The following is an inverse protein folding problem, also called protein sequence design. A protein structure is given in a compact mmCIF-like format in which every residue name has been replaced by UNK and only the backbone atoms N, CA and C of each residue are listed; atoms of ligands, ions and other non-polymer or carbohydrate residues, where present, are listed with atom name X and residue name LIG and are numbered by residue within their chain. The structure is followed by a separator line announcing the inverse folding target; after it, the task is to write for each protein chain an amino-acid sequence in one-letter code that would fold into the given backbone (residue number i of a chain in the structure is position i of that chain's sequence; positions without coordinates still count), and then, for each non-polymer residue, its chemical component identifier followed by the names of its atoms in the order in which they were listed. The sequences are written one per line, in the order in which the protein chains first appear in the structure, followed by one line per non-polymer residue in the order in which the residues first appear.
data_IF_819473812505
#
_entry.id   IF_819473812505
#
_cell.length_a   1.000
_cell.length_b   1.000
_cell.length_c   1.000
_cell.angle_alpha   90.00
_cell.angle_beta   90.00
_cell.angle_gamma   90.00
#
_symmetry.space_group_name_H-M   'P 1'
#
loop_
_entity.id
_entity.type
_entity.pdbx_description
1 polymer ?
#
# COMPACT_ATOMS: atom_id res chain seq x y z
N UNK A 1 -78.25 24.15 -12.90
CA UNK A 1 -79.22 24.86 -12.76
C UNK A 1 -78.95 26.30 -13.43
N UNK A 2 -80.03 26.50 -14.28
CA UNK A 2 -79.99 28.38 -14.50
C UNK A 2 -78.86 28.93 -15.54
N UNK A 3 -78.80 29.35 -16.66
CA UNK A 3 -79.21 30.26 -17.28
C UNK A 3 -79.10 31.70 -16.65
N UNK A 4 -78.96 32.84 -17.57
CA UNK A 4 -79.73 32.86 -18.99
C UNK A 4 -78.56 34.23 -19.16
N UNK A 5 -78.28 34.50 -20.98
CA UNK A 5 -79.10 35.11 -21.96
C UNK A 5 -79.01 36.60 -21.94
N UNK A 6 -78.88 36.86 -23.70
CA UNK A 6 -79.30 37.95 -24.53
C UNK A 6 -78.10 39.20 -24.16
N UNK A 7 -78.02 40.19 -25.53
CA UNK A 7 -78.31 40.32 -26.66
C UNK A 7 -77.20 41.53 -27.30
N UNK A 8 -76.80 41.70 -28.45
CA UNK A 8 -77.40 41.79 -29.86
C UNK A 8 -77.58 43.23 -30.20
N UNK A 9 -77.16 43.91 -31.08
CA UNK A 9 -77.23 45.20 -31.30
C UNK A 9 -76.38 45.83 -32.25
N UNK A 10 -75.99 45.95 -33.52
CA UNK A 10 -76.35 46.37 -34.92
C UNK A 10 -76.02 47.35 -34.78
N UNK A 11 -75.10 48.21 -35.93
CA UNK A 11 -75.10 49.33 -36.10
C UNK A 11 -74.32 49.23 -37.69
N UNK A 12 -74.48 49.38 -38.45
CA UNK A 12 -74.06 49.88 -39.65
C UNK A 12 -73.71 51.40 -39.95
N UNK A 13 -72.73 51.36 -40.61
CA UNK A 13 -72.13 52.35 -41.49
C UNK A 13 -70.94 52.45 -42.62
N UNK A 14 -71.12 52.71 -43.57
CA UNK A 14 -70.17 52.59 -44.89
C UNK A 14 -69.85 54.08 -44.83
N UNK A 15 -68.63 54.09 -44.91
CA UNK A 15 -67.79 55.25 -46.71
C UNK A 15 -66.75 54.52 -46.22
N UNK A 16 -66.16 54.20 -47.74
CA UNK A 16 -65.94 54.23 -48.74
C UNK A 16 -63.94 55.17 -48.69
N UNK A 17 -63.33 54.41 -49.59
CA UNK A 17 -62.14 54.98 -50.29
C UNK A 17 -61.19 55.97 -49.75
N UNK A 18 -59.66 55.27 -49.95
CA UNK A 18 -58.69 56.43 -50.56
C UNK A 18 -57.73 54.89 -50.67
N UNK A 19 -57.37 54.12 -51.79
CA UNK A 19 -56.10 53.54 -52.39
C UNK A 19 -54.98 54.77 -51.99
N UNK A 20 -53.56 54.07 -51.30
CA UNK A 20 -52.41 54.91 -51.41
C UNK A 20 -51.27 53.79 -51.24
N UNK A 21 -50.33 53.23 -52.60
CA UNK A 21 -49.68 52.29 -52.00
C UNK A 21 -48.34 52.77 -51.25
N UNK A 22 -48.62 52.23 -50.43
CA UNK A 22 -47.07 52.34 -49.46
C UNK A 22 -46.25 51.21 -49.57
N UNK A 23 -45.34 51.30 -50.02
CA UNK A 23 -43.93 50.69 -50.04
C UNK A 23 -43.31 50.21 -48.97
N UNK A 24 -43.42 49.44 -48.39
CA UNK A 24 -43.02 48.31 -47.50
C UNK A 24 -41.98 48.16 -47.79
N UNK A 25 -40.71 49.23 -47.60
CA UNK A 25 -39.42 48.86 -47.49
C UNK A 25 -39.25 47.95 -46.06
N UNK A 26 -39.13 46.89 -46.33
CA UNK A 26 -38.51 45.51 -45.74
C UNK A 26 -37.27 46.15 -44.90
N UNK A 27 -37.07 46.40 -43.93
CA UNK A 27 -35.55 46.96 -43.11
C UNK A 27 -35.23 45.31 -42.74
N UNK A 28 -34.14 45.33 -43.57
CA UNK A 28 -33.37 44.30 -42.83
C UNK A 28 -32.19 44.83 -41.89
N UNK A 29 -33.01 44.02 -40.59
CA UNK A 29 -32.51 44.55 -39.47
C UNK A 29 -31.19 43.35 -39.77
N UNK A 30 -29.91 44.40 -39.59
CA UNK A 30 -28.99 43.93 -39.52
C UNK A 30 -28.63 42.87 -37.91
N UNK A 31 -28.56 42.11 -37.87
CA UNK A 31 -28.22 41.36 -36.69
C UNK A 31 -26.67 41.67 -36.21
N UNK A 32 -26.58 42.80 -35.07
CA UNK A 32 -25.64 43.17 -34.78
C UNK A 32 -24.90 41.87 -34.51
N UNK A 33 -23.77 42.14 -34.96
CA UNK A 33 -22.68 40.73 -35.28
C UNK A 33 -22.25 41.03 -33.52
N UNK A 34 -22.56 40.32 -32.71
CA UNK A 34 -21.83 39.96 -31.25
C UNK A 34 -20.66 39.31 -30.75
N UNK A 35 -19.90 40.65 -31.20
CA UNK A 35 -18.40 40.27 -30.56
C UNK A 35 -18.09 39.89 -28.97
N UNK A 36 -17.72 38.63 -29.03
CA UNK A 36 -17.68 38.19 -27.85
C UNK A 36 -16.27 38.07 -27.63
N UNK A 37 -15.55 38.64 -26.24
CA UNK A 37 -14.22 38.94 -25.62
C UNK A 37 -13.58 37.89 -25.09
N UNK A 38 -12.82 36.80 -25.72
CA UNK A 38 -12.40 35.86 -25.15
C UNK A 38 -10.81 35.59 -24.59
N UNK A 39 -10.50 34.93 -24.03
CA UNK A 39 -8.96 34.49 -23.27
C UNK A 39 -8.61 33.59 -24.27
N UNK A 40 -7.57 33.50 -24.93
CA UNK A 40 -7.04 32.27 -25.88
C UNK A 40 -5.73 31.74 -25.06
N UNK A 41 -5.27 30.85 -25.36
CA UNK A 41 -4.06 29.82 -25.12
C UNK A 41 -3.19 29.32 -26.28
N UNK A 42 -2.21 29.51 -26.87
CA UNK A 42 -1.32 28.26 -27.16
C UNK A 42 -1.73 27.03 -27.16
N UNK A 43 -2.11 25.93 -27.61
CA UNK A 43 -1.97 24.88 -27.23
C UNK A 43 -0.62 24.44 -27.50
N UNK A 44 -0.04 23.76 -26.54
CA UNK A 44 1.77 23.03 -26.83
C UNK A 44 1.62 21.32 -26.80
N UNK A 45 2.23 21.07 -26.74
CA UNK A 45 2.98 19.28 -26.54
C UNK A 45 3.20 19.58 -25.12
N UNK A 46 2.81 18.76 -24.40
CA UNK A 46 3.94 18.89 -22.79
C UNK A 46 4.41 17.24 -22.43
N UNK A 47 5.00 16.98 -22.11
CA UNK A 47 5.56 15.79 -20.96
C UNK A 47 4.80 15.19 -20.40
N UNK A 48 4.10 14.38 -20.30
CA UNK A 48 2.84 14.19 -19.50
C UNK A 48 3.60 12.16 -19.13
N UNK A 49 3.34 12.14 -17.70
CA UNK A 49 3.65 10.60 -17.24
C UNK A 49 2.23 9.94 -17.17
N UNK A 50 1.41 9.38 -17.61
CA UNK A 50 0.30 8.96 -16.81
C UNK A 50 0.28 8.20 -15.72
N UNK A 51 -0.76 8.44 -14.52
CA UNK A 51 -0.89 7.81 -13.34
C UNK A 51 -2.01 7.69 -12.41
N UNK A 52 -2.29 6.70 -11.49
CA UNK A 52 -3.49 6.69 -11.06
C UNK A 52 -3.09 7.12 -10.06
N UNK A 53 -4.41 8.03 -9.68
CA UNK A 53 -4.35 8.92 -8.17
C UNK A 53 -5.26 7.82 -7.58
N UNK A 54 -4.72 7.79 -6.04
CA UNK A 54 -5.67 7.18 -4.64
C UNK A 54 -4.97 7.30 -3.59
N UNK A 55 -5.70 7.15 -2.79
CA UNK A 55 -5.35 7.51 -1.19
C UNK A 55 -4.56 5.36 -0.41
N UNK A 56 -4.28 5.67 0.53
CA UNK A 56 -3.19 4.85 0.55
C UNK A 56 -3.00 5.32 2.65
N UNK A 57 -2.23 4.18 3.20
CA UNK A 57 -1.60 4.43 4.58
C UNK A 57 -0.02 3.15 4.06
N UNK A 58 0.66 4.37 5.16
CA UNK A 58 1.81 3.87 5.83
C UNK A 58 1.71 1.89 6.85
N UNK A 59 1.90 1.27 6.60
CA UNK A 59 2.27 0.32 7.31
C UNK A 59 3.71 -0.55 7.45
N UNK A 60 3.72 -0.69 9.11
CA UNK A 60 4.97 -1.36 9.45
C UNK A 60 5.29 -2.70 7.97
N UNK A 61 6.59 -3.07 7.77
CA UNK A 61 6.68 -4.50 6.56
C UNK A 61 5.99 -5.65 7.18
N UNK A 62 6.59 -5.74 8.66
CA UNK A 62 6.30 -7.00 9.47
C UNK A 62 6.00 -6.15 11.03
N UNK A 63 4.98 -7.09 11.70
CA UNK A 63 4.25 -6.91 13.00
C UNK A 63 4.18 -7.88 13.66
N UNK A 64 5.58 -8.52 14.45
CA UNK A 64 5.42 -9.68 15.24
C UNK A 64 5.25 -9.19 16.71
N UNK A 65 4.26 -10.51 17.12
CA UNK A 65 3.82 -10.73 18.61
C UNK A 65 4.94 -11.49 19.38
N UNK A 66 6.05 -11.03 19.64
CA UNK A 66 6.73 -11.38 20.45
C UNK A 66 5.85 -12.22 21.84
N UNK A 67 6.08 -13.50 22.28
CA UNK A 67 5.97 -13.87 23.38
C UNK A 67 6.53 -14.72 24.50
N UNK A 68 6.56 -15.10 25.44
CA UNK A 68 7.18 -16.08 26.23
C UNK A 68 7.30 -17.63 25.15
N UNK A 69 8.28 -18.63 25.50
CA UNK A 69 8.27 -19.84 25.35
C UNK A 69 8.16 -20.44 26.13
N UNK A 70 8.51 -20.12 27.58
CA UNK A 70 8.62 -20.71 28.90
C UNK A 70 7.68 -19.86 29.91
N UNK A 71 7.22 -20.62 30.96
CA UNK A 71 6.69 -20.20 31.96
C UNK A 71 7.52 -20.21 33.07
N UNK A 72 7.24 -18.35 33.67
CA UNK A 72 7.87 -17.56 34.95
C UNK A 72 7.63 -16.52 35.25
N UNK A 73 7.97 -15.81 35.99
CA UNK A 73 7.59 -14.73 36.50
C UNK A 73 8.60 -13.95 35.41
N UNK A 74 8.44 -12.71 34.77
CA UNK A 74 8.88 -11.58 33.89
C UNK A 74 10.18 -11.34 34.75
N UNK A 75 11.43 -11.36 35.04
CA UNK A 75 12.33 -10.69 35.84
C UNK A 75 12.28 -9.36 35.58
N UNK A 76 12.71 -9.13 34.40
CA UNK A 76 12.84 -7.49 33.46
C UNK A 76 12.56 -7.58 32.33
N UNK A 77 12.48 -6.44 32.17
CA UNK A 77 12.43 -5.40 30.42
C UNK A 77 13.24 -4.65 30.54
N UNK A 78 14.09 -4.59 29.29
CA UNK A 78 15.24 -4.29 29.24
C UNK A 78 14.82 -2.97 27.97
N UNK A 79 13.74 -3.09 27.26
CA UNK A 79 13.79 -1.80 26.44
C UNK A 79 11.99 -0.99 26.70
N UNK A 80 11.89 0.04 26.33
CA UNK A 80 10.78 0.81 25.79
C UNK A 80 9.46 1.07 25.11
N UNK A 81 8.38 0.68 24.78
CA UNK A 81 7.72 1.38 23.52
C UNK A 81 8.53 2.55 23.31
N UNK A 82 8.56 2.17 21.73
CA UNK A 82 9.10 3.10 20.73
C UNK A 82 10.49 3.26 20.69
N UNK A 83 11.02 2.32 21.56
CA UNK A 83 12.72 2.02 21.08
C UNK A 83 13.06 1.08 20.24
N UNK A 84 14.23 1.55 19.56
CA UNK A 84 15.20 0.40 18.18
C UNK A 84 15.33 -0.44 18.72
N UNK A 85 15.36 -1.21 18.06
CA UNK A 85 15.37 -3.04 18.41
C UNK A 85 16.21 -3.91 17.32
N UNK A 86 17.44 -4.59 17.57
CA UNK A 86 17.97 -5.39 15.96
C UNK A 86 17.27 -6.72 16.76
N UNK A 87 17.58 -7.50 15.52
CA UNK A 87 16.97 -8.72 15.46
C UNK A 87 18.14 -9.53 16.50
N UNK A 88 17.84 -10.34 17.56
CA UNK A 88 18.56 -11.44 18.59
C UNK A 88 18.66 -10.14 19.95
N UNK A 89 18.31 -8.98 19.52
CA UNK A 89 18.50 -7.78 20.58
C UNK A 89 17.67 -8.72 21.90
N UNK A 90 18.69 -8.64 23.30
CA UNK A 90 17.21 -9.23 24.27
C UNK A 90 16.33 -8.07 24.91
N UNK A 91 15.37 -8.43 24.57
CA UNK A 91 13.77 -7.71 25.06
C UNK A 91 13.76 -7.93 26.65
N UNK A 92 13.33 -9.12 26.99
CA UNK A 92 13.24 -8.96 28.72
C UNK A 92 13.75 -10.63 28.89
N UNK A 93 13.83 -10.99 30.16
CA UNK A 93 14.01 -12.03 31.22
C UNK A 93 13.64 -12.49 31.97
N UNK A 94 12.87 -13.88 31.92
CA UNK A 94 12.03 -14.54 32.81
C UNK A 94 13.05 -14.83 33.92
N UNK A 95 12.81 -15.28 35.21
CA UNK A 95 13.38 -15.85 35.79
C UNK A 95 13.97 -17.19 35.92
N UNK A 96 15.26 -17.22 35.66
CA UNK A 96 16.06 -18.36 34.63
C UNK A 96 16.86 -19.55 35.89
N UNK A 97 16.51 -18.86 37.60
CA UNK A 97 17.03 -20.21 38.15
C UNK A 97 16.60 -21.51 38.47
N UNK A 98 15.70 -21.50 38.43
CA UNK A 98 15.30 -23.32 38.10
C UNK A 98 15.87 -23.78 36.56
N UNK A 99 15.46 -23.23 35.65
CA UNK A 99 15.95 -23.58 34.55
C UNK A 99 17.83 -23.81 34.59
N UNK A 100 18.38 -22.74 35.07
CA UNK A 100 20.09 -23.10 35.21
C UNK A 100 20.20 -24.50 36.57
N UNK A 101 18.87 -24.37 37.17
CA UNK A 101 19.54 -25.50 38.27
C UNK A 101 18.99 -27.03 37.27
N UNK A 102 18.27 -27.16 35.91
CA UNK A 102 17.98 -27.97 35.63
C UNK A 102 19.05 -28.61 34.61
N UNK A 103 19.54 -27.32 33.99
CA UNK A 103 20.60 -27.68 33.18
C UNK A 103 21.88 -28.23 34.09
N UNK A 104 22.45 -27.67 34.98
CA UNK A 104 23.32 -28.33 36.21
C UNK A 104 22.70 -29.69 37.01
N UNK A 105 21.59 -30.13 37.03
CA UNK A 105 21.44 -31.56 37.19
C UNK A 105 21.66 -32.45 35.91
N UNK A 106 21.27 -31.99 34.53
CA UNK A 106 21.30 -32.80 33.67
C UNK A 106 22.98 -33.29 33.00
N UNK A 107 23.50 -31.67 33.24
CA UNK A 107 25.08 -31.79 33.18
C UNK A 107 25.65 -33.09 34.22
N UNK A 108 25.43 -33.32 35.63
CA UNK A 108 25.91 -33.63 36.17
C UNK A 108 25.43 -35.73 36.04
N UNK A 109 24.58 -35.53 35.58
CA UNK A 109 23.51 -36.99 35.16
C UNK A 109 24.33 -37.61 33.41
N UNK A 110 24.77 -36.57 32.91
CA UNK A 110 25.48 -36.83 31.75
C UNK A 110 27.11 -36.96 31.98
N UNK A 111 27.85 -36.33 32.98
CA UNK A 111 28.77 -36.95 33.59
C UNK A 111 29.27 -38.09 33.80
N UNK A 112 28.00 -38.88 34.85
CA UNK A 112 27.73 -40.39 35.49
C UNK A 112 27.66 -40.78 34.60
N UNK A 113 26.51 -40.55 33.13
CA UNK A 113 26.36 -41.98 32.13
C UNK A 113 27.80 -41.61 31.13
N UNK A 114 28.80 -40.91 31.37
CA UNK A 114 30.13 -40.63 30.62
C UNK A 114 31.04 -41.73 31.25
N UNK A 115 31.22 -41.10 32.79
CA UNK A 115 32.07 -42.27 33.31
C UNK A 115 31.61 -43.82 33.43
N UNK A 116 29.77 -44.11 33.13
CA UNK A 116 29.90 -45.31 33.47
C UNK A 116 29.77 -46.15 31.77
N UNK A 117 29.80 -45.08 30.73
CA UNK A 117 29.95 -45.83 29.49
C UNK A 117 32.18 -45.77 29.60
N UNK A 118 32.85 -45.18 30.02
CA UNK A 118 34.53 -45.21 29.64
C UNK A 118 34.82 -46.35 30.48
N UNK A 119 33.70 -46.60 31.63
CA UNK A 119 34.27 -48.34 32.33
C UNK A 119 33.69 -49.25 31.53
N UNK A 120 32.99 -49.17 30.99
CA UNK A 120 31.58 -50.51 30.14
C UNK A 120 33.00 -50.70 28.70
N UNK A 121 33.06 -49.20 28.16
CA UNK A 121 34.52 -49.63 26.91
C UNK A 121 35.39 -50.54 27.72
N UNK A 122 36.27 -49.92 28.64
CA UNK A 122 37.37 -50.37 29.02
C UNK A 122 37.18 -52.24 29.58
N UNK A 123 35.74 -52.31 29.66
CA UNK A 123 35.81 -53.69 30.50
C UNK A 123 35.50 -54.88 29.12
N UNK A 124 34.66 -53.74 27.47
CA UNK A 124 34.54 -54.35 26.86
C UNK A 124 35.83 -54.69 25.91
N UNK A 125 36.90 -53.94 25.84
CA UNK A 125 38.02 -53.87 25.37
C UNK A 125 39.01 -54.91 26.20
N UNK A 126 38.82 -55.76 27.59
CA UNK A 126 39.60 -56.64 28.05
C UNK A 126 38.78 -57.55 27.77
N UNK A 127 37.69 -57.62 28.14
CA UNK A 127 36.82 -58.89 27.46
C UNK A 127 37.11 -59.49 25.74
N UNK A 128 37.32 -58.55 24.96
CA UNK A 128 37.28 -58.87 23.83
C UNK A 128 38.76 -59.29 23.54
N UNK A 129 39.92 -58.78 23.93
CA UNK A 129 41.08 -59.24 23.84
C UNK A 129 41.44 -60.74 24.40
N UNK A 130 40.77 -61.19 26.10
CA UNK A 130 40.46 -62.28 26.26
C UNK A 130 40.03 -63.67 25.55
N UNK A 131 38.67 -63.37 24.85
CA UNK A 131 38.27 -63.90 23.69
C UNK A 131 38.69 -64.19 22.65
N UNK A 132 39.71 -63.36 22.20
CA UNK A 132 40.61 -63.71 21.25
C UNK A 132 41.51 -64.48 21.59
N UNK A 133 41.89 -64.99 22.62
CA UNK A 133 42.96 -65.30 23.14
C UNK A 133 41.90 -67.04 23.37
N UNK A 134 40.74 -67.27 23.68
CA UNK A 134 39.82 -67.94 23.96
C UNK A 134 39.65 -68.29 25.31
N UNK A 135 40.19 -67.50 26.97
CA UNK A 135 40.18 -67.49 28.15
C UNK A 135 38.59 -67.12 28.50
N UNK A 136 37.70 -66.81 28.03
CA UNK A 136 36.68 -66.50 28.56
C UNK A 136 35.53 -66.81 27.53
N UNK A 137 34.23 -67.19 27.96
CA UNK A 137 32.85 -68.02 27.39
C UNK A 137 32.45 -66.66 25.91
N UNK A 138 32.01 -67.38 25.19
CA UNK A 138 31.44 -66.29 24.70
C UNK A 138 29.98 -65.56 25.29
N UNK A 139 29.39 -65.97 25.94
CA UNK A 139 28.22 -65.46 26.92
C UNK A 139 29.17 -63.89 27.58
N UNK A 140 30.52 -64.34 28.23
CA UNK A 140 31.18 -63.22 29.14
C UNK A 140 31.08 -62.11 27.88
N UNK A 141 31.63 -62.35 26.71
CA UNK A 141 32.33 -61.82 26.17
C UNK A 141 31.02 -61.14 25.20
N UNK A 142 29.59 -61.80 24.90
CA UNK A 142 28.16 -61.04 24.80
C UNK A 142 27.63 -60.30 25.67
N UNK A 143 27.99 -60.73 26.61
CA UNK A 143 27.67 -59.92 28.08
C UNK A 143 28.08 -58.78 28.56
N UNK A 144 29.69 -58.49 28.03
CA UNK A 144 30.48 -56.92 27.57
C UNK A 144 30.27 -56.08 26.85
N UNK A 145 29.46 -56.66 26.05
CA UNK A 145 29.08 -55.73 24.55
C UNK A 145 27.62 -55.09 24.78
N UNK A 146 26.89 -56.21 25.43
CA UNK A 146 25.50 -55.92 25.62
C UNK A 146 25.77 -54.41 26.33
N UNK A 147 26.02 -54.62 27.73
CA UNK A 147 26.57 -53.87 28.65
C UNK A 147 27.12 -52.30 28.08
N UNK A 148 28.35 -52.38 27.51
CA UNK A 148 29.19 -51.38 26.32
C UNK A 148 27.43 -50.58 25.57
N UNK A 149 26.61 -51.44 24.69
CA UNK A 149 25.56 -50.91 24.26
C UNK A 149 24.59 -50.40 24.94
N UNK A 150 24.18 -50.82 26.23
CA UNK A 150 23.37 -49.89 27.24
C UNK A 150 23.81 -48.81 27.59
N UNK A 151 25.54 -49.11 27.96
CA UNK A 151 26.00 -47.29 28.73
C UNK A 151 26.00 -46.49 27.63
N UNK A 152 26.37 -46.73 26.22
CA UNK A 152 26.33 -45.58 24.95
C UNK A 152 24.85 -45.08 24.85
N UNK A 153 23.59 -45.87 25.31
CA UNK A 153 22.21 -45.49 25.20
C UNK A 153 21.87 -44.53 26.28
N UNK A 154 22.46 -45.07 27.49
CA UNK A 154 22.35 -44.19 28.65
C UNK A 154 23.24 -42.68 28.50
N UNK A 155 24.45 -42.78 27.57
CA UNK A 155 24.79 -41.30 27.63
C UNK A 155 24.57 -40.30 26.61
N UNK A 156 23.71 -40.64 25.59
CA UNK A 156 23.08 -40.41 24.49
C UNK A 156 21.84 -39.75 25.22
N UNK A 157 20.85 -40.50 25.78
CA UNK A 157 19.58 -40.07 26.74
C UNK A 157 19.92 -39.02 27.47
N UNK A 158 21.35 -39.01 28.25
CA UNK A 158 21.63 -37.94 29.45
C UNK A 158 22.32 -36.74 28.54
N UNK A 159 22.51 -37.10 27.12
CA UNK A 159 23.36 -35.90 26.48
C UNK A 159 22.21 -34.98 25.96
N UNK A 160 21.01 -35.91 25.22
CA UNK A 160 19.49 -35.29 24.87
C UNK A 160 19.22 -34.61 25.84
N UNK A 161 18.82 -35.25 27.28
CA UNK A 161 18.27 -34.31 28.66
C UNK A 161 18.64 -32.63 28.72
N UNK A 162 20.89 -33.02 28.66
CA UNK A 162 21.06 -31.98 28.93
C UNK A 162 20.78 -30.65 27.37
N UNK A 163 20.87 -31.14 26.43
CA UNK A 163 20.55 -30.03 25.36
C UNK A 163 18.67 -29.55 25.27
N UNK A 164 18.37 -30.52 26.10
CA UNK A 164 16.52 -30.14 25.76
C UNK A 164 16.37 -28.96 26.98
N UNK A 165 17.61 -29.47 28.37
CA UNK A 165 17.58 -28.22 29.74
C UNK A 165 18.20 -26.79 29.10
N UNK A 166 19.13 -27.10 28.49
CA UNK A 166 19.87 -25.49 27.53
C UNK A 166 19.12 -25.27 26.95
N UNK A 167 18.64 -25.96 25.73
CA UNK A 167 17.16 -25.10 25.34
C UNK A 167 16.14 -24.22 26.09
N UNK A 168 15.80 -24.51 26.98
CA UNK A 168 14.86 -24.09 28.19
C UNK A 168 15.30 -23.18 28.58
N UNK A 169 16.65 -23.06 29.49
CA UNK A 169 17.11 -21.89 29.81
C UNK A 169 17.53 -20.42 28.55
N UNK A 170 17.74 -20.81 27.55
CA UNK A 170 17.94 -20.01 26.27
C UNK A 170 16.29 -19.37 26.24
N UNK A 171 15.47 -20.12 26.04
CA UNK A 171 14.17 -19.77 25.96
C UNK A 171 13.85 -18.48 27.23
N UNK A 172 14.46 -18.75 28.05
CA UNK A 172 14.45 -17.86 29.46
C UNK A 172 14.64 -16.21 28.93
N UNK A 173 15.12 -16.26 27.56
CA UNK A 173 15.67 -15.33 27.24
C UNK A 173 14.96 -14.22 26.19
N UNK A 174 14.09 -13.71 26.18
CA UNK A 174 13.44 -12.95 25.02
C UNK A 174 14.27 -12.58 24.31
N UNK A 175 14.36 -12.42 23.28
CA UNK A 175 15.10 -11.89 21.95
C UNK A 175 13.85 -11.14 20.97
N UNK A 176 14.13 -10.12 20.41
CA UNK A 176 13.58 -9.75 19.47
C UNK A 176 13.89 -10.35 17.87
N UNK A 177 12.84 -10.70 17.34
CA UNK A 177 12.99 -11.82 15.86
C UNK A 177 13.51 -10.95 14.91
N UNK A 178 13.31 -9.21 14.57
CA UNK A 178 13.62 -8.58 13.56
C UNK A 178 14.19 -7.64 13.84
N UNK A 179 14.82 -6.14 13.16
CA UNK A 179 15.30 -4.78 13.72
C UNK A 179 13.74 -3.96 12.97
N UNK A 180 14.26 -3.27 13.82
CA UNK A 180 12.45 -2.09 14.41
C UNK A 180 12.64 -1.44 15.42
N UNK A 181 11.18 -1.51 15.60
CA UNK A 181 11.19 -0.92 17.19
C UNK A 181 9.63 -1.25 17.47
N UNK A 182 9.97 -1.45 18.85
CA UNK A 182 8.86 -1.74 20.22
C UNK A 182 7.59 -0.87 20.21
N UNK A 183 6.82 -1.49 19.39
CA UNK A 183 5.07 -0.91 19.48
C UNK A 183 4.30 -0.95 20.76
N UNK A 184 4.69 -1.79 21.37
CA UNK A 184 4.00 -2.01 22.78
C UNK A 184 4.47 -3.08 23.98
N UNK A 185 4.03 -3.09 24.82
CA UNK A 185 4.41 -3.96 25.67
C UNK A 185 2.89 -4.32 26.75
N UNK A 186 2.71 -5.51 26.67
CA UNK A 186 1.74 -6.36 26.62
C UNK A 186 1.64 -6.80 28.19
N UNK A 187 3.45 -6.89 28.68
CA UNK A 187 3.16 -7.38 29.91
C UNK A 187 4.26 -6.40 30.69
N UNK A 188 4.40 -6.64 32.19
CA UNK A 188 5.24 -5.82 32.82
C UNK A 188 5.78 -7.06 33.64
N UNK A 189 7.25 -6.35 34.14
CA UNK A 189 8.44 -6.99 34.97
C UNK A 189 7.68 -7.42 35.98
N UNK A 190 7.52 -8.15 37.09
CA UNK A 190 6.64 -9.16 38.01
C UNK A 190 5.85 -9.67 37.60
N UNK A 191 5.22 -9.77 36.67
CA UNK A 191 4.17 -10.74 35.79
C UNK A 191 4.61 -12.14 35.64
N UNK A 192 3.25 -13.26 36.58
CA UNK A 192 3.81 -14.35 35.72
C UNK A 192 3.24 -14.84 34.31
N UNK A 193 4.23 -15.26 33.37
CA UNK A 193 3.99 -15.08 32.03
C UNK A 193 3.72 -17.14 31.71
N UNK A 194 3.00 -16.92 31.34
CA UNK A 194 2.86 -19.30 30.75
C UNK A 194 3.50 -18.76 28.97
N UNK A 195 4.05 -20.19 28.42
CA UNK A 195 3.95 -20.12 27.20
C UNK A 195 3.42 -19.63 26.06
N UNK A 196 3.22 -18.92 25.24
CA UNK A 196 2.65 -18.58 23.94
C UNK A 196 1.92 -17.03 24.55
N UNK A 197 2.27 -16.90 26.10
CA UNK A 197 1.86 -15.47 26.45
C UNK A 197 2.45 -14.31 25.92
N UNK A 198 1.63 -13.31 25.05
CA UNK A 198 2.35 -11.78 24.80
C UNK A 198 3.31 -11.36 25.62
N UNK A 199 4.51 -10.69 25.51
CA UNK A 199 5.19 -9.95 25.99
C UNK A 199 5.34 -8.26 25.85
N UNK A 200 5.30 -8.44 24.18
CA UNK A 200 5.54 -7.11 23.49
C UNK A 200 5.22 -6.93 21.59
N UNK A 201 4.95 -5.89 21.44
CA UNK A 201 4.95 -6.26 19.75
C UNK A 201 6.08 -5.41 19.14
N UNK A 202 6.66 -5.83 18.46
CA UNK A 202 7.87 -5.60 17.83
C UNK A 202 7.38 -5.00 16.07
N UNK A 203 7.67 -4.16 15.42
CA UNK A 203 7.25 -3.49 13.93
C UNK A 203 8.57 -3.24 13.40
N UNK A 204 8.70 -4.21 12.25
CA UNK A 204 9.35 -3.10 11.53
C UNK A 204 9.49 -1.90 10.37
N UNK A 205 10.41 -0.87 11.19
CA UNK A 205 10.47 0.66 10.63
C UNK A 205 11.19 0.79 9.14
N UNK A 206 11.49 0.11 8.62
CA UNK A 206 12.42 0.29 7.69
C UNK A 206 12.34 -1.43 6.84
N UNK A 207 12.24 -1.67 5.62
CA UNK A 207 11.22 -0.65 4.72
C UNK A 207 9.80 -0.80 5.76
N UNK A 208 9.33 0.60 4.92
CA UNK A 208 7.31 0.16 5.32
C UNK A 208 6.82 -0.37 3.97
N UNK A 209 5.40 -0.53 4.54
CA UNK A 209 4.89 -0.88 3.25
C UNK A 209 3.62 0.52 2.93
N UNK A 210 3.39 0.93 1.79
CA UNK A 210 2.53 1.80 1.34
C UNK A 210 1.00 0.93 0.68
N UNK A 211 0.52 0.83 1.86
CA UNK A 211 -0.94 -0.21 0.98
C UNK A 211 -2.42 0.79 0.43
N UNK A 212 -2.72 0.45 -0.84
CA UNK A 212 -3.86 1.43 -1.56
C UNK A 212 -4.00 0.60 -2.07
N UNK A 213 -5.86 1.55 -2.82
CA UNK A 213 -6.52 -0.02 -3.50
C UNK A 213 -6.67 0.67 -4.61
N UNK A 214 -6.40 0.60 -6.06
CA UNK A 214 -7.00 0.56 -7.36
C UNK A 214 -8.30 -0.12 -8.18
N UNK A 215 -9.08 0.56 -8.45
CA UNK A 215 -10.27 0.53 -8.88
C UNK A 215 -10.46 -0.66 -9.88
N UNK A 216 -11.27 -1.19 -10.29
CA UNK A 216 -11.34 -2.85 -11.39
C UNK A 216 -11.11 -2.12 -12.37
N UNK A 217 -11.70 -0.71 -13.36
CA UNK A 217 -10.72 -0.64 -14.46
C UNK A 217 -9.41 -0.19 -14.66
N UNK A 218 -8.69 -0.43 -14.13
CA UNK A 218 -7.09 0.01 -13.84
C UNK A 218 -6.79 -1.14 -13.41
N UNK A 219 -6.72 -2.38 -13.08
CA UNK A 219 -6.37 -3.54 -12.88
C UNK A 219 -5.34 -3.88 -14.00
N UNK A 220 -6.14 -3.60 -15.38
CA UNK A 220 -5.25 -4.25 -16.54
C UNK A 220 -3.94 -3.60 -16.65
N UNK A 221 -3.45 -2.48 -16.44
CA UNK A 221 -2.70 -1.47 -16.35
C UNK A 221 -1.45 -1.35 -15.18
N UNK A 222 -1.80 -2.72 -14.15
CA UNK A 222 -0.98 -2.85 -13.35
C UNK A 222 0.02 -3.97 -13.20
N UNK A 223 1.54 -3.31 -12.79
CA UNK A 223 2.56 -4.23 -12.65
C UNK A 223 3.29 -4.11 -11.74
N UNK A 224 3.68 -5.46 -11.40
CA UNK A 224 5.01 -5.03 -10.16
C UNK A 224 6.09 -4.36 -10.99
N UNK A 225 6.67 -3.39 -10.16
CA UNK A 225 7.99 -2.61 -10.57
C UNK A 225 7.87 -1.47 -10.95
N UNK A 226 6.21 -0.91 -10.98
CA UNK A 226 6.04 0.46 -11.38
C UNK A 226 6.51 1.49 -10.06
N UNK A 227 7.23 2.34 -10.45
CA UNK A 227 7.14 3.58 -9.31
C UNK A 227 6.01 3.96 -8.83
N UNK A 228 6.03 4.59 -7.45
CA UNK A 228 5.01 4.94 -6.43
C UNK A 228 5.18 6.25 -5.92
N UNK A 229 4.81 7.12 -6.09
CA UNK A 229 5.21 8.45 -5.38
C UNK A 229 4.05 9.27 -4.82
N UNK A 230 3.94 9.55 -3.54
CA UNK A 230 3.29 9.70 -2.52
C UNK A 230 3.52 11.02 -1.48
N UNK A 231 2.49 11.63 -1.20
CA UNK A 231 2.90 13.00 -0.16
C UNK A 231 2.00 12.69 1.32
N UNK A 232 2.15 12.72 2.27
CA UNK A 232 1.53 12.71 3.03
C UNK A 232 1.71 14.16 4.06
N UNK A 233 0.52 14.43 5.21
CA UNK A 233 0.37 15.72 5.69
C UNK A 233 0.95 16.08 6.72
N UNK A 234 2.01 15.24 7.32
CA UNK A 234 3.27 15.64 8.00
C UNK A 234 4.39 16.62 7.51
N UNK A 235 4.34 16.36 5.99
CA UNK A 235 5.80 16.81 5.03
C UNK A 235 4.81 16.93 3.71
N UNK A 236 4.23 18.60 3.82
CA UNK A 236 3.23 18.86 2.44
C UNK A 236 3.84 19.11 0.85
N UNK A 237 5.04 19.86 1.34
CA UNK A 237 6.15 20.20 0.83
C UNK A 237 7.33 19.00 -0.32
N UNK A 238 7.02 18.44 0.54
CA UNK A 238 7.79 16.74 0.42
C UNK A 238 7.49 15.34 -0.47
N UNK A 239 7.92 14.90 -1.66
CA UNK A 239 7.23 13.82 -2.34
C UNK A 239 8.08 12.55 -1.75
N UNK A 240 7.92 11.25 -1.29
CA UNK A 240 8.32 9.89 -1.14
C UNK A 240 8.08 9.39 -2.11
N UNK A 241 8.68 8.34 -2.32
CA UNK A 241 8.90 7.24 -3.70
C UNK A 241 8.64 6.17 -2.94
N UNK A 242 8.04 4.93 -3.60
CA UNK A 242 8.29 3.54 -3.13
C UNK A 242 7.96 2.85 -4.70
N UNK A 243 8.29 1.09 -4.55
CA UNK A 243 8.18 0.65 -5.69
C UNK A 243 7.23 -0.35 -5.52
N UNK A 244 6.42 -0.07 -6.00
CA UNK A 244 4.89 -1.64 -6.39
C UNK A 244 5.46 -2.62 -6.42
N UNK A 245 5.22 -3.18 -5.27
CA UNK A 245 5.84 -5.00 -5.24
C UNK A 245 5.09 -6.08 -4.90
N UNK A 246 3.40 -5.97 -4.10
CA UNK A 246 2.41 -6.43 -4.35
C UNK A 246 1.39 -6.11 -4.77
N UNK A 247 0.60 -6.95 -5.79
CA UNK A 247 -0.53 -6.76 -6.17
C UNK A 247 -1.53 -8.01 -5.64
N UNK A 248 -2.17 -7.60 -5.04
CA UNK A 248 -3.43 -8.88 -4.13
C UNK A 248 -3.93 -9.69 -5.42
N UNK A 249 -4.60 -11.01 -5.39
CA UNK A 249 -5.25 -12.01 -6.21
C UNK A 249 -6.60 -12.10 -6.43
N UNK A 250 -7.60 -11.05 -5.81
CA UNK A 250 -8.84 -10.96 -5.37
C UNK A 250 -9.14 -9.36 -4.82
N UNK A 251 -10.12 -9.09 -5.78
CA UNK A 251 -11.00 -7.96 -5.43
C UNK A 251 -11.31 -7.87 -4.18
N UNK A 252 -11.75 -6.26 -3.24
CA UNK A 252 -12.91 -6.62 -2.28
C UNK A 252 -14.70 -6.64 -2.77
N UNK A 253 -14.90 -7.40 -2.03
CA UNK A 253 -16.48 -7.43 -3.24
C UNK A 253 -17.34 -6.42 -2.90
N UNK A 254 -17.22 -5.61 -1.80
CA UNK A 254 -18.38 -4.51 -1.48
C UNK A 254 -17.47 -3.64 -2.11
N UNK A 255 -16.33 -2.91 -2.25
CA UNK A 255 -15.88 -1.39 -2.86
C UNK A 255 -15.23 -1.90 -4.18
N UNK A 256 -15.01 -3.23 -4.96
CA UNK A 256 -14.66 -3.11 -5.96
C UNK A 256 -13.47 -3.30 -6.16
N UNK A 257 -12.71 -2.70 -5.35
CA UNK A 257 -11.29 -2.22 -5.37
C UNK A 257 -10.26 -3.41 -5.17
N UNK A 258 -8.80 -3.39 -5.73
CA UNK A 258 -7.65 -4.17 -6.00
C UNK A 258 -6.79 -3.78 -4.86
N UNK A 259 -6.19 -4.30 -3.81
CA UNK A 259 -5.40 -4.18 -2.56
C UNK A 259 -3.92 -4.09 -3.43
N UNK A 260 -3.20 -3.13 -3.29
CA UNK A 260 -1.75 -2.74 -3.63
C UNK A 260 -0.85 -2.62 -2.62
N UNK A 261 0.55 -2.91 -2.76
CA UNK A 261 1.25 -2.65 -1.60
C UNK A 261 2.53 -2.28 -2.43
N UNK A 262 3.23 -1.26 -1.86
CA UNK A 262 4.37 -0.57 -2.72
C UNK A 262 5.80 -0.58 -1.31
N UNK A 263 6.57 -0.62 -1.88
CA UNK A 263 8.04 -0.92 -0.92
C UNK A 263 8.27 0.63 -0.45
N UNK A 264 7.72 1.15 0.85
CA UNK A 264 8.83 2.23 0.65
C UNK A 264 10.37 2.71 1.82
N UNK A 265 11.59 3.13 1.48
CA UNK A 265 12.37 3.10 2.28
C UNK A 265 12.61 4.14 3.22
N UNK A 266 12.67 3.91 4.56
CA UNK A 266 12.50 4.32 4.94
C UNK A 266 13.38 4.54 6.76
N UNK A 267 15.26 4.69 6.26
CA UNK A 267 15.80 4.25 6.72
C UNK A 267 16.04 5.57 7.82
N UNK A 268 15.96 6.92 7.38
CA UNK A 268 16.27 7.90 8.45
C UNK A 268 15.00 8.10 9.32
N UNK A 269 13.75 7.07 9.58
CA UNK A 269 13.11 6.53 10.21
C UNK A 269 11.65 7.90 10.43
N UNK A 270 11.87 8.50 9.87
CA UNK A 270 10.76 9.65 9.45
C UNK A 270 9.64 9.43 9.36
N UNK A 271 9.40 8.75 8.40
CA UNK A 271 7.48 8.02 8.42
C UNK A 271 7.03 6.89 9.00
N UNK A 272 6.00 7.00 9.60
CA UNK A 272 6.06 6.24 10.74
C UNK A 272 4.76 5.23 10.11
N UNK A 273 4.50 4.23 10.44
CA UNK A 273 3.02 3.60 9.96
C UNK A 273 2.09 3.94 10.66
N UNK A 274 1.10 3.90 10.08
CA UNK A 274 -0.70 4.63 10.80
C UNK A 274 -0.78 5.73 9.62
N UNK A 275 0.36 6.53 9.00
CA UNK A 275 0.34 7.54 8.16
C UNK A 275 -0.44 7.65 7.40
N UNK A 276 -1.63 8.29 6.74
CA UNK A 276 -2.56 8.37 5.52
C UNK A 276 -1.46 9.00 4.13
N UNK A 277 -1.60 8.96 3.04
CA UNK A 277 -1.22 9.35 2.01
C UNK A 277 -1.91 9.72 0.87
N UNK A 278 -1.99 10.63 -0.19
CA UNK A 278 -1.94 10.80 -1.41
C UNK A 278 -0.92 9.96 -2.37
N UNK A 279 -1.30 8.81 -3.10
CA UNK A 279 -0.74 8.25 -3.86
C UNK A 279 -0.66 8.36 -5.67
N UNK A 280 0.32 8.81 -6.32
CA UNK A 280 0.49 8.82 -7.56
C UNK A 280 0.79 7.10 -8.09
N UNK A 281 0.14 6.36 -8.26
CA UNK A 281 1.13 4.87 -9.25
C UNK A 281 1.45 5.61 -10.90
N UNK A 282 2.50 5.89 -11.14
CA UNK A 282 2.78 5.64 -12.37
C UNK A 282 2.50 4.51 -12.88
N UNK A 283 1.76 4.41 -14.39
CA UNK A 283 1.25 3.73 -15.51
C UNK A 283 2.20 3.68 -16.43
N UNK A 284 2.73 3.92 -16.79
CA UNK A 284 3.25 4.25 -17.95
C UNK A 284 4.58 5.13 -17.94
N UNK A 285 5.41 5.04 -19.44
CA UNK A 285 6.77 6.20 -19.18
C UNK A 285 6.01 7.63 -19.75
N UNK A 286 7.03 8.89 -19.69
CA UNK A 286 6.54 9.68 -19.87
C UNK A 286 6.27 10.11 -21.55
N UNK A 287 5.50 10.79 -22.18
CA UNK A 287 5.24 10.90 -23.42
C UNK A 287 5.05 12.58 -23.72
N UNK A 288 4.91 12.80 -24.59
CA UNK A 288 4.34 14.05 -24.97
C UNK A 288 3.34 14.43 -26.13
N UNK A 289 2.17 15.15 -25.38
CA UNK A 289 0.82 14.78 -25.77
C UNK A 289 0.61 16.02 -25.38
N UNK A 290 -0.78 16.66 -26.57
CA UNK A 290 -1.29 18.06 -26.22
C UNK A 290 -1.87 17.42 -24.70
N UNK A 291 -1.96 18.83 -24.15
CA UNK A 291 -2.71 19.27 -22.69
C UNK A 291 -3.24 20.73 -22.51
N UNK A 292 -4.48 20.94 -22.25
CA UNK A 292 -5.53 21.52 -22.22
C UNK A 292 -5.97 22.19 -21.09
N UNK A 293 -6.37 23.51 -20.24
CA UNK A 293 -6.96 23.18 -19.28
C UNK A 293 -8.59 22.40 -19.32
N UNK A 294 -8.64 21.83 -17.94
CA UNK A 294 -9.92 21.60 -18.03
C UNK A 294 -10.93 22.50 -17.99
N UNK A 295 -11.06 23.74 -17.80
CA UNK A 295 -12.00 24.47 -17.59
C UNK A 295 -12.53 25.01 -19.03
N UNK A 296 -11.36 25.00 -19.96
CA UNK A 296 -11.48 24.94 -21.29
C UNK A 296 -12.46 23.93 -22.23
N UNK A 297 -12.81 22.94 -21.38
CA UNK A 297 -13.57 21.97 -22.27
C UNK A 297 -14.96 22.43 -21.69
N UNK A 298 -15.82 22.12 -22.73
CA UNK A 298 -17.43 22.04 -22.54
C UNK A 298 -18.12 20.66 -23.00
N UNK A 299 -18.47 20.11 -21.94
CA UNK A 299 -19.31 18.76 -21.38
C UNK A 299 -20.81 18.93 -22.37
N UNK A 300 -21.25 18.48 -23.54
CA UNK A 300 -22.70 18.04 -23.91
C UNK A 300 -23.16 17.16 -23.86
N UNK A 301 -24.22 16.21 -22.85
CA UNK A 301 -24.05 14.88 -22.84
C UNK A 301 -23.05 13.92 -23.18
N UNK A 302 -23.10 13.23 -23.70
CA UNK A 302 -21.90 12.60 -24.65
C UNK A 302 -20.66 13.47 -25.41
N UNK A 303 -20.85 14.16 -25.30
CA UNK A 303 -19.72 14.92 -26.49
C UNK A 303 -18.80 16.01 -25.77
N UNK A 304 -17.88 15.98 -25.87
CA UNK A 304 -16.33 17.06 -25.54
C UNK A 304 -16.59 17.69 -27.16
N UNK A 305 -16.46 18.91 -26.49
CA UNK A 305 -15.70 20.03 -27.46
C UNK A 305 -15.50 20.97 -26.77
N UNK A 306 -14.17 21.48 -27.23
CA UNK A 306 -13.84 22.78 -26.94
C UNK A 306 -13.78 24.21 -28.41
N UNK A 307 -13.51 25.15 -28.16
CA UNK A 307 -13.52 26.01 -29.38
C UNK A 307 -12.05 26.94 -29.81
N UNK A 308 -11.76 27.30 -30.89
CA UNK A 308 -10.58 27.15 -31.41
C UNK A 308 -10.36 28.70 -31.77
N UNK A 309 -9.58 29.37 -31.71
CA UNK A 309 -9.81 30.84 -32.56
C UNK A 309 -9.05 30.54 -33.75
N UNK A 310 -9.52 30.78 -34.96
CA UNK A 310 -9.44 30.80 -36.29
C UNK A 310 -9.94 32.44 -36.74
N UNK A 311 -8.88 32.95 -37.25
CA UNK A 311 -9.24 34.27 -38.08
C UNK A 311 -10.72 35.16 -37.74
N UNK A 312 -10.27 35.22 -36.36
CA UNK A 312 -11.23 36.09 -35.39
C UNK A 312 -12.90 35.17 -35.32
N UNK A 313 -13.01 33.85 -35.58
CA UNK A 313 -13.96 33.36 -35.58
C UNK A 313 -13.90 32.44 -34.19
N UNK A 314 -15.08 31.66 -33.46
CA UNK A 314 -14.82 30.88 -32.51
C UNK A 314 -15.12 29.56 -33.80
N UNK A 315 -14.24 28.48 -33.76
CA UNK A 315 -14.69 27.28 -34.53
C UNK A 315 -14.63 26.08 -33.71
N UNK A 316 -16.47 25.83 -33.42
CA UNK A 316 -16.34 24.55 -32.62
C UNK A 316 -15.42 23.37 -32.86
N UNK A 317 -14.65 22.89 -32.39
CA UNK A 317 -13.90 21.10 -32.48
C UNK A 317 -14.44 20.39 -31.69
N UNK A 318 -14.89 19.53 -31.78
CA UNK A 318 -15.09 17.51 -31.18
C UNK A 318 -13.56 17.31 -30.70
N UNK A 319 -13.38 17.47 -29.75
CA UNK A 319 -12.02 16.71 -29.17
C UNK A 319 -12.49 15.54 -28.13
N UNK A 320 -11.77 14.21 -28.15
CA UNK A 320 -11.94 13.15 -27.30
C UNK A 320 -10.31 13.26 -26.30
N UNK A 321 -10.84 13.30 -25.21
CA UNK A 321 -10.07 13.86 -23.80
C UNK A 321 -9.23 12.54 -23.35
N UNK A 322 -8.36 12.42 -23.31
CA UNK A 322 -7.47 11.01 -22.39
C UNK A 322 -7.28 11.17 -20.51
N UNK A 323 -6.22 11.54 -20.10
CA UNK A 323 -5.66 11.26 -19.32
C UNK A 323 -6.01 12.80 -18.01
N UNK A 324 -6.15 12.97 -16.51
CA UNK A 324 -6.28 14.04 -16.20
C UNK A 324 -5.10 14.25 -15.56
N UNK A 325 -4.29 15.71 -15.17
CA UNK A 325 -3.04 15.82 -15.12
C UNK A 325 -3.14 16.94 -14.34
N UNK A 326 -3.18 17.16 -12.85
CA UNK A 326 -3.65 18.16 -12.03
C UNK A 326 -4.76 19.28 -12.61
N UNK A 327 -4.60 20.35 -12.81
CA UNK A 327 -5.93 20.91 -13.98
C UNK A 327 -5.63 21.19 -15.29
N UNK A 328 -4.77 20.30 -15.89
CA UNK A 328 -4.87 19.98 -17.24
C UNK A 328 -5.34 18.84 -17.33
N UNK A 329 -5.74 18.52 -18.88
CA UNK A 329 -6.63 17.28 -19.61
C UNK A 329 -6.22 17.00 -20.80
N UNK A 330 -5.09 15.92 -21.18
CA UNK A 330 -5.23 15.44 -21.86
C UNK A 330 -6.07 15.46 -23.08
N UNK A 331 -5.91 15.82 -24.33
CA UNK A 331 -6.86 15.56 -25.72
C UNK A 331 -5.79 14.63 -26.66
N UNK A 332 -6.33 13.34 -26.67
CA UNK A 332 -6.00 12.44 -28.00
C UNK A 332 -6.13 12.80 -29.61
N UNK A 333 -7.27 13.16 -29.55
CA UNK A 333 -8.19 13.74 -31.09
C UNK A 333 -8.45 15.20 -30.70
N UNK A 334 -8.24 15.55 -31.92
CA UNK A 334 -9.06 17.18 -32.02
C UNK A 334 -8.22 18.21 -31.80
N UNK A 335 -7.24 18.25 -31.81
CA UNK A 335 -6.29 19.37 -31.75
C UNK A 335 -4.64 19.41 -31.82
N UNK A 336 -4.34 20.01 -32.38
CA UNK A 336 -3.20 20.21 -32.63
C UNK A 336 -1.98 21.05 -31.95
N UNK A 337 -0.77 21.02 -32.11
CA UNK A 337 -0.04 22.36 -31.62
C UNK A 337 0.18 23.75 -32.01
N UNK A 338 -0.21 24.44 -31.69
CA UNK A 338 -0.05 25.48 -31.74
C UNK A 338 -0.96 26.28 -32.59
N UNK A 339 -2.31 25.78 -32.32
CA UNK A 339 -3.43 25.83 -32.75
C UNK A 339 -4.19 27.15 -31.27
N UNK A 340 -4.50 27.86 -31.16
CA UNK A 340 -5.11 28.99 -30.29
C UNK A 340 -6.75 28.66 -29.63
N UNK A 341 -6.50 28.12 -28.75
CA UNK A 341 -7.14 27.27 -27.71
C UNK A 341 -8.36 28.65 -26.54
N UNK A 342 -9.57 28.94 -26.82
CA UNK A 342 -10.28 29.74 -26.25
C UNK A 342 -10.53 29.15 -24.93
N UNK A 343 -9.79 29.72 -23.83
CA UNK A 343 -9.79 29.54 -21.94
C UNK A 343 -10.73 29.80 -21.62
N UNK A 344 -11.23 31.44 -21.92
CA UNK A 344 -11.80 31.94 -20.84
C UNK A 344 -13.48 32.56 -21.67
N UNK A 345 -14.64 32.72 -21.88
CA UNK A 345 -15.44 33.22 -22.63
C UNK A 345 -16.28 31.83 -23.06
N UNK A 346 -15.65 30.56 -23.28
CA UNK A 346 -16.43 29.49 -24.19
C UNK A 346 -17.98 28.95 -24.06
N UNK A 347 -18.50 29.65 -22.87
CA UNK A 347 -20.06 29.18 -22.45
C UNK A 347 -20.76 30.23 -23.00
N UNK A 348 -20.47 31.13 -24.22
CA UNK A 348 -21.12 32.09 -24.39
C UNK A 348 -20.78 32.11 -26.09
N UNK A 349 -20.16 31.08 -26.18
CA UNK A 349 -19.78 30.93 -28.28
C UNK A 349 -20.49 30.11 -28.25
N UNK A 350 -21.05 30.71 -29.43
CA UNK A 350 -21.89 29.34 -30.71
C UNK A 350 -20.49 29.43 -32.04
N UNK A 351 -20.63 28.43 -32.51
CA UNK A 351 -19.29 28.10 -33.87
C UNK A 351 -19.71 29.10 -34.97
N UNK A 352 -18.84 29.15 -35.48
CA UNK A 352 -18.78 30.67 -36.30
C UNK A 352 -18.78 32.24 -35.83
N UNK A 353 -19.33 32.39 -34.16
CA UNK A 353 -19.27 33.77 -33.70
C UNK A 353 -17.73 34.62 -33.40
N UNK A 354 -18.08 35.87 -34.23
CA UNK A 354 -16.74 36.64 -33.87
C UNK A 354 -16.00 36.72 -32.56
N UNK A 355 -14.96 36.71 -32.60
CA UNK A 355 -14.52 36.36 -31.31
C UNK A 355 -13.41 38.02 -31.13
N UNK A 356 -13.48 38.18 -30.22
CA UNK A 356 -11.83 39.17 -29.97
C UNK A 356 -10.84 38.62 -28.55
N UNK A 357 -9.93 38.18 -29.34
CA UNK A 357 -8.41 37.83 -28.33
C UNK A 357 -8.53 39.35 -27.15
N UNK A 358 -8.64 39.50 -25.84
CA UNK A 358 -8.47 39.64 -25.18
C UNK A 358 -6.76 39.08 -24.73
N UNK A 359 -6.01 39.56 -23.93
CA UNK A 359 -4.65 39.10 -23.71
C UNK A 359 -4.86 39.02 -22.53
#
# INVERSE_FOLDING_TARGET
MRRFVYAACAGLFIAAALFAPGCSQKAEEKKAEKIVNVKVMTVKKETVRPYIETVGSLEPNEAVIVSSEVDGILREILVDEGARVTKGMVLAKVNDTDFRLGVQASSAALKQARANLENAETMFKRMDALYGQKVVSKQEYDNALTRLDVARQDEDRASAALSLAQERLDKAIIRSPLNGAVKQKTATAGDFIGAGRPVMVVISIDPLKLSFSVAEKDIGILKIGQDVVFRVDPFPSREFSGTLTVIYPSLDEKSRMLKAEAEVPNRAGELKAGIFSRVKLYTGKPRQTVVIPITSILYEGTRTRVFVAENDLASERAVKVGGKYGEMMEVIEGLQENERLVVVGQNVLTDGVKIHAVK
#
